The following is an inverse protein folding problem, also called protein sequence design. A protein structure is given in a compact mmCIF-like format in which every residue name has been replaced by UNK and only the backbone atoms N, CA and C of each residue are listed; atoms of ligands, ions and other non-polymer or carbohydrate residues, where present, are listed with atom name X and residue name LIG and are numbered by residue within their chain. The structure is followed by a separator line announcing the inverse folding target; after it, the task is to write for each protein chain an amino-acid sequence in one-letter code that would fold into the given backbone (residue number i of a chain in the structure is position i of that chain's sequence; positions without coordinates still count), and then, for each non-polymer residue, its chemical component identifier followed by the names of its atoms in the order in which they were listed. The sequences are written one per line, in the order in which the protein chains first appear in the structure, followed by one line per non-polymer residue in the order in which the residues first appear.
data_IF_299650639746
#
_entry.id   IF_299650639746
#
_cell.length_a   1.000
_cell.length_b   1.000
_cell.length_c   1.000
_cell.angle_alpha   90.00
_cell.angle_beta   90.00
_cell.angle_gamma   90.00
#
_symmetry.space_group_name_H-M   'P 1'
#
loop_
_entity.id
_entity.type
_entity.pdbx_description
1 polymer ?
#
# COMPACT_ATOMS: atom_id res chain seq x y z
N UNK A 1 43.52 -7.57 -28.58
CA UNK A 1 41.72 -7.53 -28.22
C UNK A 1 42.33 -7.38 -26.83
N UNK A 2 41.51 -6.41 -26.09
CA UNK A 2 41.40 -5.96 -24.82
C UNK A 2 40.06 -6.31 -24.31
N UNK A 3 39.96 -6.90 -23.24
CA UNK A 3 38.64 -6.67 -22.76
C UNK A 3 37.92 -5.51 -21.90
N UNK A 4 37.46 -4.56 -22.70
CA UNK A 4 36.59 -3.25 -21.80
C UNK A 4 36.15 -4.11 -20.64
N UNK A 5 36.10 -4.10 -19.61
CA UNK A 5 35.53 -4.07 -18.15
C UNK A 5 34.33 -3.22 -18.49
N UNK A 6 33.33 -3.21 -18.18
CA UNK A 6 32.41 -2.20 -18.00
C UNK A 6 32.06 -2.34 -16.46
N UNK A 7 32.39 -1.54 -15.92
CA UNK A 7 32.10 -1.01 -14.80
C UNK A 7 30.83 -0.77 -14.30
N UNK A 8 29.76 -1.29 -13.54
CA UNK A 8 28.76 -0.49 -13.70
C UNK A 8 29.03 0.31 -12.52
N UNK A 9 28.23 1.22 -12.45
CA UNK A 9 28.40 2.70 -11.56
C UNK A 9 28.06 1.88 -10.12
N UNK A 10 28.99 2.31 -9.07
CA UNK A 10 28.66 1.95 -7.60
C UNK A 10 27.49 3.02 -6.86
N UNK A 11 26.41 1.94 -7.18
CA UNK A 11 25.43 2.46 -5.97
C UNK A 11 25.83 2.82 -4.76
N UNK A 12 26.03 4.65 -4.60
CA UNK A 12 26.86 4.93 -3.73
C UNK A 12 25.27 4.20 -2.54
N UNK A 13 25.44 3.49 -1.34
CA UNK A 13 24.49 3.48 -0.04
C UNK A 13 24.44 4.51 0.00
N UNK A 14 23.06 5.53 0.01
CA UNK A 14 22.77 6.45 0.85
C UNK A 14 22.22 5.81 1.95
N UNK A 15 22.68 6.05 3.23
CA UNK A 15 21.93 5.64 4.41
C UNK A 15 21.02 6.33 4.96
N UNK A 16 20.14 4.99 4.56
CA UNK A 16 18.56 5.04 4.41
C UNK A 16 18.05 5.76 5.95
N UNK A 17 17.61 7.46 6.16
CA UNK A 17 17.06 7.42 7.46
C UNK A 17 15.74 7.04 7.64
N UNK A 18 15.20 6.58 6.87
CA UNK A 18 13.51 6.21 6.57
C UNK A 18 13.40 5.13 7.32
N UNK A 19 13.10 5.58 8.50
CA UNK A 19 12.04 4.49 9.72
C UNK A 19 10.54 4.38 9.43
N UNK A 20 10.57 2.81 10.26
CA UNK A 20 9.52 2.47 9.65
C UNK A 20 8.73 1.96 11.28
N UNK A 21 7.18 2.13 11.09
CA UNK A 21 6.62 1.72 12.78
C UNK A 21 5.82 0.89 11.79
N UNK A 22 5.19 -0.31 12.75
CA UNK A 22 4.37 -1.17 12.56
C UNK A 22 3.00 -0.65 13.28
N UNK A 23 2.02 -0.78 12.32
CA UNK A 23 0.80 -0.62 13.06
C UNK A 23 -0.22 -1.88 13.68
N UNK A 24 -0.29 -1.94 14.80
CA UNK A 24 -1.27 -2.73 15.51
C UNK A 24 -2.39 -2.88 16.16
N UNK A 25 -3.64 -3.66 16.34
CA UNK A 25 -4.17 -3.50 17.03
C UNK A 25 -4.33 -2.39 18.12
N UNK A 26 -3.32 -2.37 18.86
CA UNK A 26 -3.05 -1.53 20.24
C UNK A 26 -2.88 -0.12 19.87
N UNK A 27 -1.58 0.13 19.12
CA UNK A 27 -1.55 1.77 18.28
C UNK A 27 -3.16 2.44 17.69
N UNK A 28 -3.84 1.40 16.82
CA UNK A 28 -5.05 1.74 16.73
C UNK A 28 -5.90 1.96 17.28
N UNK A 29 -6.07 1.58 18.06
CA UNK A 29 -6.97 1.61 19.67
C UNK A 29 -6.33 3.10 19.89
N UNK A 30 -5.48 3.30 20.45
CA UNK A 30 -4.26 4.49 21.01
C UNK A 30 -4.85 5.47 19.81
N UNK A 31 -4.62 5.87 18.78
CA UNK A 31 -5.08 6.38 18.03
C UNK A 31 -6.47 7.24 17.32
N UNK A 32 -7.36 6.20 17.80
CA UNK A 32 -8.53 6.43 18.00
C UNK A 32 -9.08 7.25 18.94
N UNK A 33 -8.77 6.50 20.51
CA UNK A 33 -9.35 7.11 22.01
C UNK A 33 -8.58 8.93 21.90
N UNK A 34 -7.57 9.01 21.25
CA UNK A 34 -6.82 10.26 21.44
C UNK A 34 -8.17 11.24 20.60
N UNK A 35 -8.71 11.14 19.95
CA UNK A 35 -10.15 11.65 19.61
C UNK A 35 -10.92 12.31 20.61
N UNK A 36 -11.31 11.41 21.97
CA UNK A 36 -12.39 12.12 22.81
C UNK A 36 -11.61 12.67 23.43
N UNK A 37 -10.31 13.05 24.17
CA UNK A 37 -10.27 13.83 24.99
C UNK A 37 -9.30 14.87 24.47
N UNK A 38 -9.23 15.11 23.04
CA UNK A 38 -8.61 16.47 22.26
C UNK A 38 -9.85 17.20 22.26
N UNK A 39 -11.30 16.74 22.61
CA UNK A 39 -12.37 17.53 21.99
C UNK A 39 -12.95 18.30 23.50
N UNK A 40 -12.44 17.79 24.51
CA UNK A 40 -12.70 18.97 25.73
C UNK A 40 -11.48 19.85 25.97
N UNK A 41 -10.41 20.02 25.22
CA UNK A 41 -9.53 21.31 25.12
C UNK A 41 -9.38 22.07 24.06
N UNK A 42 -10.75 22.92 23.66
CA UNK A 42 -10.92 23.39 22.05
C UNK A 42 -11.51 24.80 22.53
N UNK A 43 -11.29 25.55 23.50
CA UNK A 43 -11.72 26.69 23.85
C UNK A 43 -10.53 27.78 23.55
N UNK A 44 -9.24 28.16 23.05
CA UNK A 44 -8.18 28.67 22.82
C UNK A 44 -7.71 28.69 21.54
N UNK A 45 -7.95 30.25 20.74
CA UNK A 45 -7.73 29.84 19.45
C UNK A 45 -6.57 30.08 18.82
N UNK A 46 -5.31 29.54 18.87
CA UNK A 46 -4.07 29.58 18.41
C UNK A 46 -3.31 28.28 18.72
N UNK A 47 -3.65 27.07 18.88
CA UNK A 47 -3.37 25.74 18.43
C UNK A 47 -3.33 25.29 16.59
N UNK A 48 -3.18 25.19 15.65
CA UNK A 48 -2.46 24.62 14.64
C UNK A 48 -2.74 23.32 15.41
N UNK A 49 -3.24 22.93 15.03
CA UNK A 49 -3.40 21.52 16.00
C UNK A 49 -2.73 20.91 15.46
N UNK A 50 -1.63 20.06 15.69
CA UNK A 50 -0.72 19.12 15.05
C UNK A 50 -1.73 17.62 15.11
N UNK A 51 -1.29 16.94 13.82
CA UNK A 51 -2.19 16.27 13.56
C UNK A 51 -1.68 14.96 14.47
N UNK A 52 -2.55 14.00 15.29
CA UNK A 52 -2.21 12.65 15.67
C UNK A 52 -1.74 11.92 14.30
N UNK A 53 -0.80 10.86 14.57
CA UNK A 53 0.01 9.84 13.43
C UNK A 53 -1.47 9.26 12.97
N UNK A 54 -2.33 8.68 13.56
CA UNK A 54 -3.42 8.12 13.08
C UNK A 54 -4.06 9.25 12.17
N UNK A 55 -4.64 9.95 12.57
CA UNK A 55 -5.39 11.26 11.56
C UNK A 55 -4.83 11.99 10.54
N UNK A 56 -3.28 11.03 10.32
CA UNK A 56 -2.38 11.96 8.98
C UNK A 56 -2.64 10.41 8.33
N UNK A 57 -2.15 9.35 8.75
CA UNK A 57 -2.45 8.05 8.22
C UNK A 57 -4.22 8.07 7.65
N UNK A 58 -5.25 8.11 7.96
CA UNK A 58 -6.08 8.24 7.65
C UNK A 58 -6.53 9.16 6.40
N UNK A 59 -6.12 10.33 6.67
CA UNK A 59 -6.27 11.61 5.72
C UNK A 59 -5.60 10.84 4.35
N UNK A 60 -4.24 10.19 4.45
CA UNK A 60 -3.49 9.96 3.69
C UNK A 60 -4.56 9.12 2.31
N UNK A 61 -4.91 7.99 3.25
CA UNK A 61 -5.80 6.86 3.03
C UNK A 61 -6.80 7.06 1.73
N UNK A 62 -8.00 8.08 2.63
CA UNK A 62 -8.99 8.92 2.26
C UNK A 62 -8.63 9.52 0.99
N UNK A 63 -7.35 10.22 0.79
CA UNK A 63 -7.31 11.05 -0.62
C UNK A 63 -6.13 10.01 -1.52
N UNK A 64 -6.12 8.99 -1.37
CA UNK A 64 -4.92 8.59 -1.96
C UNK A 64 -5.59 7.79 -2.69
N UNK A 65 -6.89 7.19 -2.39
CA UNK A 65 -7.72 5.89 -3.45
C UNK A 65 -8.94 6.51 -3.57
N UNK A 66 -9.58 6.25 -4.55
CA UNK A 66 -10.63 6.51 -4.75
C UNK A 66 -11.67 5.90 -3.77
N UNK A 67 -13.05 6.28 -3.45
CA UNK A 67 -13.78 5.94 -2.98
C UNK A 67 -14.51 4.66 -2.61
N UNK A 68 -14.57 4.00 -3.78
CA UNK A 68 -14.93 2.83 -4.22
C UNK A 68 -13.43 1.42 -4.48
N UNK A 69 -12.43 2.03 -4.36
CA UNK A 69 -11.98 1.26 -3.89
C UNK A 69 -10.74 1.33 -2.35
N UNK A 70 -12.11 2.14 -1.58
CA UNK A 70 -11.89 2.40 -0.20
C UNK A 70 -12.58 1.17 1.11
N UNK A 71 -11.97 0.68 1.95
CA UNK A 71 -12.73 -0.07 2.71
C UNK A 71 -13.03 0.54 3.89
N UNK A 72 -13.74 1.09 4.48
CA UNK A 72 -14.68 2.28 6.01
C UNK A 72 -13.61 2.32 6.79
N UNK A 73 -12.64 3.41 7.11
CA UNK A 73 -11.76 3.33 8.12
C UNK A 73 -11.83 2.37 9.21
N UNK A 74 -13.18 2.63 10.26
CA UNK A 74 -13.78 1.91 11.13
C UNK A 74 -13.06 0.37 10.74
N UNK A 75 -13.47 -0.06 9.67
CA UNK A 75 -13.46 -1.97 9.11
C UNK A 75 -12.27 -1.98 8.78
N UNK A 76 -11.07 -0.78 8.49
CA UNK A 76 -9.85 -1.48 7.93
C UNK A 76 -9.30 -1.54 9.45
N UNK A 77 -9.41 -0.82 10.32
CA UNK A 77 -8.49 -0.73 11.60
C UNK A 77 -9.31 -2.35 12.27
N UNK A 78 -10.63 -2.47 12.10
CA UNK A 78 -11.30 -4.03 12.45
C UNK A 78 -10.45 -5.14 11.77
N UNK A 79 -10.25 -5.03 10.62
CA UNK A 79 -8.87 -5.92 9.93
C UNK A 79 -7.62 -6.09 10.40
N UNK A 80 -7.08 -5.26 10.61
CA UNK A 80 -5.85 -4.95 11.05
C UNK A 80 -5.84 -5.83 12.76
N UNK A 81 -7.09 -5.77 13.65
CA UNK A 81 -6.87 -6.93 14.83
C UNK A 81 -7.37 -8.31 14.12
N UNK A 82 -8.27 -8.49 13.14
CA UNK A 82 -8.76 -9.73 12.95
C UNK A 82 -7.80 -10.50 11.64
N UNK A 83 -7.12 -9.76 10.87
CA UNK A 83 -6.02 -10.51 9.95
C UNK A 83 -4.63 -10.51 10.10
N UNK A 84 -4.00 -11.41 9.81
CA UNK A 84 -2.27 -10.94 9.70
C UNK A 84 -2.29 -9.99 8.49
N UNK A 85 -2.18 -8.80 8.51
CA UNK A 85 -1.88 -8.04 8.09
C UNK A 85 -0.84 -6.74 8.38
N UNK A 86 0.31 -7.25 7.43
CA UNK A 86 1.12 -6.19 7.84
C UNK A 86 1.13 -4.87 7.17
N UNK A 87 0.67 -4.10 8.17
CA UNK A 87 0.40 -2.37 8.26
C UNK A 87 1.37 -1.70 8.84
N UNK A 88 2.42 -1.39 8.08
CA UNK A 88 3.57 -0.11 8.32
C UNK A 88 3.49 1.04 7.88
N UNK A 89 3.98 2.59 8.68
CA UNK A 89 3.94 3.51 8.61
C UNK A 89 5.25 3.87 8.17
N UNK A 90 5.52 4.87 7.55
CA UNK A 90 7.23 5.15 7.13
C UNK A 90 7.38 6.74 7.25
N UNK A 91 8.38 6.72 7.55
CA UNK A 91 8.74 8.51 8.31
C UNK A 91 10.63 8.67 7.68
N UNK A 92 10.64 9.79 7.54
CA UNK A 92 11.66 10.75 7.17
C UNK A 92 12.26 11.64 8.94
N UNK A 93 12.39 11.28 9.60
CA UNK A 93 13.16 11.56 11.14
C UNK A 93 11.20 11.74 11.70
N UNK A 94 11.09 13.17 11.97
CA UNK A 94 9.90 13.01 12.19
C UNK A 94 8.34 13.71 11.02
N UNK A 95 9.19 13.75 9.71
CA UNK A 95 8.28 13.43 8.43
C UNK A 95 7.09 12.45 8.19
N UNK A 96 5.88 12.20 8.03
CA UNK A 96 5.29 11.04 7.96
C UNK A 96 5.04 10.58 6.76
N UNK A 97 5.88 10.23 5.97
CA UNK A 97 6.20 9.98 4.31
C UNK A 97 5.02 9.68 3.73
N UNK A 98 3.97 7.87 4.21
CA UNK A 98 3.23 7.53 3.50
C UNK A 98 3.11 5.84 4.25
N UNK A 99 2.52 5.29 3.94
CA UNK A 99 2.28 3.47 4.29
C UNK A 99 1.72 2.59 3.51
N UNK A 100 1.93 1.49 3.92
CA UNK A 100 2.07 -0.30 3.07
C UNK A 100 0.73 -1.28 4.28
N UNK A 101 0.09 -1.55 3.09
CA UNK A 101 -0.83 -2.70 4.00
C UNK A 101 -0.21 -3.62 2.85
N UNK A 102 -0.04 -4.96 3.74
CA UNK A 102 0.67 -6.22 2.95
C UNK A 102 -0.42 -7.29 3.48
N UNK A 103 -1.11 -8.38 2.85
CA UNK A 103 -1.66 -9.24 3.36
C UNK A 103 -0.41 -10.51 2.94
N UNK A 104 0.04 -11.12 3.59
CA UNK A 104 0.90 -12.04 4.05
C UNK A 104 -0.14 -13.48 3.70
N UNK A 105 -0.22 -14.19 2.77
CA UNK A 105 -0.33 -15.44 2.06
C UNK A 105 0.43 -16.62 2.14
N UNK A 106 0.46 -17.58 2.32
CA UNK A 106 1.11 -18.59 1.75
C UNK A 106 1.79 -18.90 0.38
N UNK A 107 0.87 -18.32 -0.41
CA UNK A 107 1.48 -18.73 -2.00
C UNK A 107 2.16 -17.55 -2.69
N UNK A 108 1.39 -16.31 -1.84
CA UNK A 108 2.67 -14.82 -2.21
C UNK A 108 1.94 -13.86 -1.43
N UNK A 109 2.53 -12.55 -1.32
CA UNK A 109 2.36 -11.71 -0.21
C UNK A 109 1.52 -10.39 -1.15
N UNK A 110 0.32 -10.41 -0.48
CA UNK A 110 -0.24 -9.11 -1.87
C UNK A 110 -0.19 -8.12 -1.23
N UNK A 111 0.33 -7.33 -1.86
CA UNK A 111 0.78 -5.50 -1.73
C UNK A 111 -0.39 -4.59 -2.17
N UNK A 112 -1.50 -4.67 -0.90
CA UNK A 112 -2.92 -4.44 -0.86
C UNK A 112 -2.92 -2.80 -0.88
N UNK A 113 -2.52 -2.20 -0.10
CA UNK A 113 -2.51 -0.64 -0.01
C UNK A 113 -0.83 -0.28 -0.12
N UNK A 114 -0.37 1.04 -0.88
CA UNK A 114 0.13 1.54 -0.82
C UNK A 114 0.74 3.03 -1.11
N UNK A 115 0.98 3.97 -0.14
CA UNK A 115 0.68 5.40 -0.27
C UNK A 115 2.10 6.31 0.00
N UNK A 116 2.11 7.10 -1.04
CA UNK A 116 2.94 8.23 -0.20
C UNK A 116 2.24 9.41 -0.31
N UNK A 117 3.19 10.58 0.28
CA UNK A 117 2.04 11.81 0.76
C UNK A 117 2.29 12.59 -0.25
N UNK A 118 1.31 13.18 -0.36
CA UNK A 118 1.07 13.99 -2.84
C UNK A 118 2.33 15.05 -2.57
N UNK A 119 2.56 15.92 -1.63
CA UNK A 119 3.93 17.01 -1.84
C UNK A 119 5.04 16.11 -1.29
N UNK A 120 5.31 14.94 -1.37
CA UNK A 120 6.66 14.23 -1.31
C UNK A 120 6.82 12.90 -2.58
N UNK A 121 6.12 12.87 -3.09
CA UNK A 121 6.10 12.06 -4.55
C UNK A 121 6.69 13.10 -5.58
N UNK A 122 7.59 12.02 -6.33
CA UNK A 122 8.99 12.46 -7.09
C UNK A 122 10.08 12.62 -6.14
N UNK A 123 10.09 12.80 -5.14
CA UNK A 123 11.53 12.85 -3.85
C UNK A 123 12.01 11.45 -4.28
N UNK A 124 11.72 10.41 -4.54
CA UNK A 124 12.24 9.01 -4.18
C UNK A 124 11.60 8.32 -3.14
N UNK A 125 11.26 8.42 -2.56
CA UNK A 125 10.29 8.04 -1.24
C UNK A 125 9.69 6.89 -1.54
N UNK A 126 8.92 6.40 -2.51
CA UNK A 126 8.06 5.72 -3.51
C UNK A 126 9.02 4.07 -3.71
N UNK A 127 10.26 4.54 -4.19
CA UNK A 127 11.00 3.66 -5.19
C UNK A 127 11.25 3.26 -3.15
N UNK A 128 11.95 3.56 -2.25
CA UNK A 128 12.65 3.66 -0.99
C UNK A 128 11.77 2.68 -0.22
N UNK A 129 10.41 2.84 -0.19
CA UNK A 129 9.40 2.29 0.52
C UNK A 129 9.38 0.48 -0.18
N UNK A 130 9.35 0.43 -1.31
CA UNK A 130 9.06 -0.35 -2.24
C UNK A 130 10.16 -1.49 -2.44
N UNK A 131 11.33 -0.70 -2.36
CA UNK A 131 13.31 -1.30 -1.78
C UNK A 131 12.84 -2.04 -0.28
N UNK A 132 12.19 -1.73 0.58
CA UNK A 132 12.36 -2.11 2.01
C UNK A 132 11.01 -3.37 2.01
N UNK A 133 10.25 -2.95 1.27
CA UNK A 133 9.28 -4.05 1.10
C UNK A 133 9.54 -5.19 0.21
N UNK A 134 10.82 -5.38 -0.73
CA UNK A 134 11.09 -6.25 -1.52
C UNK A 134 11.87 -7.04 -0.61
N UNK A 135 12.85 -6.77 -0.01
CA UNK A 135 13.61 -7.09 0.97
C UNK A 135 13.72 -7.36 2.25
N UNK A 136 12.28 -7.19 2.74
CA UNK A 136 11.32 -7.62 3.66
C UNK A 136 10.99 -9.11 3.33
N UNK A 137 10.30 -8.77 2.18
CA UNK A 137 9.55 -10.34 1.48
C UNK A 137 10.93 -10.98 0.65
N UNK A 138 11.92 -11.31 0.37
CA UNK A 138 12.96 -11.59 -0.42
C UNK A 138 12.71 -12.92 0.06
N UNK A 139 12.76 -13.50 -1.50
CA UNK A 139 12.75 -15.12 -1.94
C UNK A 139 11.35 -15.82 -1.86
N UNK A 140 10.22 -14.16 -1.67
CA UNK A 140 8.91 -14.52 -1.61
C UNK A 140 7.91 -13.98 -3.02
N UNK A 141 7.13 -15.01 -3.54
CA UNK A 141 6.10 -14.16 -4.55
C UNK A 141 5.51 -12.78 -3.70
N UNK A 142 5.42 -11.77 -4.79
CA UNK A 142 4.67 -10.62 -4.28
C UNK A 142 3.92 -10.06 -5.35
N UNK A 143 2.69 -9.71 -5.08
CA UNK A 143 1.67 -9.69 -6.16
C UNK A 143 0.97 -8.29 -5.73
N UNK A 144 0.54 -7.79 -6.47
CA UNK A 144 -0.28 -6.29 -6.32
C UNK A 144 -1.12 -6.01 -7.33
N UNK A 145 -2.16 -5.40 -7.32
CA UNK A 145 -3.19 -5.04 -8.21
C UNK A 145 -3.46 -3.52 -8.30
N UNK A 146 -3.85 -3.48 -9.66
CA UNK A 146 -3.80 -1.73 -10.27
C UNK A 146 -4.47 -1.35 -11.51
N UNK A 147 -5.36 -0.58 -11.14
CA UNK A 147 -5.72 0.15 -12.47
C UNK A 147 -4.96 0.04 -13.52
N UNK A 148 -5.48 -0.89 -14.29
CA UNK A 148 -5.03 -1.26 -16.24
C UNK A 148 -4.16 -0.40 -16.55
N UNK A 149 -3.06 -0.29 -17.09
CA UNK A 149 -2.54 1.17 -18.24
C UNK A 149 -3.03 0.94 -19.64
N UNK A 150 -3.82 0.22 -19.95
CA UNK A 150 -4.04 -0.04 -21.33
C UNK A 150 -5.71 0.35 -21.63
N UNK A 151 -6.33 0.34 -20.14
CA UNK A 151 -7.64 1.37 -20.68
C UNK A 151 -7.64 2.62 -20.70
N UNK A 152 -8.53 3.24 -21.64
CA UNK A 152 -8.40 4.79 -22.04
C UNK A 152 -9.17 5.00 -20.99
N UNK A 153 -8.63 6.30 -20.33
CA UNK A 153 -9.27 6.88 -19.19
C UNK A 153 -8.67 8.22 -18.62
N UNK A 154 -9.36 9.33 -18.12
CA UNK A 154 -8.63 10.84 -18.14
C UNK A 154 -7.15 10.56 -17.13
N UNK A 155 -7.08 9.80 -16.26
CA UNK A 155 -5.87 8.93 -15.77
C UNK A 155 -5.01 8.65 -16.24
N UNK A 156 -5.09 8.18 -17.36
CA UNK A 156 -4.20 7.24 -17.99
C UNK A 156 -2.96 7.73 -18.06
N UNK A 157 -2.08 8.06 -17.83
CA UNK A 157 -1.12 9.00 -18.28
C UNK A 157 -0.51 8.34 -16.58
N UNK A 158 -1.13 8.65 -15.21
CA UNK A 158 -1.44 8.39 -13.86
C UNK A 158 -0.37 6.40 -13.72
N UNK A 159 -1.70 6.17 -14.33
CA UNK A 159 -1.81 4.80 -14.71
C UNK A 159 -0.57 3.85 -15.37
N UNK A 160 -0.13 4.72 -16.32
CA UNK A 160 1.02 3.97 -16.95
C UNK A 160 2.56 4.30 -16.52
N UNK A 161 2.33 5.67 -15.66
CA UNK A 161 3.66 6.35 -14.85
C UNK A 161 3.84 5.13 -13.44
N UNK A 162 2.36 4.69 -12.81
CA UNK A 162 2.57 3.57 -11.64
C UNK A 162 2.81 2.23 -12.02
N UNK A 163 2.31 1.90 -13.81
CA UNK A 163 2.64 1.18 -14.19
C UNK A 163 3.98 0.18 -14.74
N UNK A 164 4.87 1.44 -14.96
CA UNK A 164 6.24 1.65 -15.34
C UNK A 164 6.94 1.79 -13.95
N UNK A 165 6.58 2.30 -12.89
CA UNK A 165 7.11 1.93 -11.87
C UNK A 165 7.56 0.69 -11.26
N UNK A 166 6.00 0.30 -11.28
CA UNK A 166 6.51 -1.42 -10.80
C UNK A 166 7.19 -2.27 -11.78
N UNK A 167 7.75 -2.00 -13.24
CA UNK A 167 8.24 -3.48 -13.93
C UNK A 167 9.37 -2.58 -13.64
N UNK A 168 9.86 -1.42 -13.18
CA UNK A 168 11.50 -0.98 -12.96
C UNK A 168 11.80 -1.33 -11.98
N UNK A 169 10.48 -1.74 -10.80
CA UNK A 169 11.20 -2.38 -9.70
C UNK A 169 11.47 -3.81 -9.65
N UNK A 170 11.04 -4.44 -10.78
CA UNK A 170 11.51 -6.12 -10.84
C UNK A 170 10.06 -6.83 -11.04
N UNK A 171 9.02 -6.21 -11.02
CA UNK A 171 7.34 -6.81 -11.15
C UNK A 171 7.34 -6.93 -12.77
N UNK A 172 6.69 -7.71 -12.77
CA UNK A 172 5.78 -8.17 -14.32
C UNK A 172 4.33 -8.51 -14.44
N UNK A 173 3.86 -7.97 -15.46
CA UNK A 173 2.41 -8.53 -15.67
C UNK A 173 1.93 -9.75 -16.05
N UNK A 174 0.72 -9.88 -15.13
CA UNK A 174 0.55 -11.89 -15.05
C UNK A 174 -0.05 -12.04 -16.22
N UNK A 175 -1.02 -10.69 -17.00
CA UNK A 175 -2.02 -11.03 -17.76
C UNK A 175 -3.38 -11.28 -17.55
N UNK A 176 -3.52 -11.26 -15.59
CA UNK A 176 -4.79 -11.69 -15.40
C UNK A 176 -5.52 -10.46 -14.88
N UNK A 177 -6.92 -9.92 -15.57
CA UNK A 177 -7.68 -8.53 -15.46
C UNK A 177 -9.04 -9.10 -14.87
N UNK A 178 -9.28 -8.08 -14.37
CA UNK A 178 -11.02 -8.02 -13.87
C UNK A 178 -11.07 -7.01 -13.84
N UNK A 179 -12.55 -6.48 -14.50
CA UNK A 179 -13.34 -5.14 -14.39
C UNK A 179 -14.33 -5.15 -13.18
N UNK A 180 -14.45 -3.95 -12.24
CA UNK A 180 -15.00 -3.61 -11.33
C UNK A 180 -15.85 -1.96 -11.78
N UNK A 181 -17.06 -1.82 -11.74
CA UNK A 181 -17.35 -0.35 -12.05
C UNK A 181 -17.08 -0.02 -13.07
N UNK A 182 -16.65 -0.71 -14.50
CA UNK A 182 -16.07 -0.20 -15.33
C UNK A 182 -14.38 0.17 -15.64
N UNK A 183 -13.99 -0.62 -14.21
CA UNK A 183 -12.44 0.01 -14.01
C UNK A 183 -11.89 -1.52 -13.99
N UNK A 184 -10.35 -1.83 -15.10
CA UNK A 184 -10.29 -2.94 -15.81
C UNK A 184 -9.03 -2.43 -14.74
N UNK A 185 -8.61 -3.76 -13.77
CA UNK A 185 -7.62 -3.68 -12.70
C UNK A 185 -7.06 -5.08 -13.59
N UNK A 186 -5.58 -5.10 -13.43
CA UNK A 186 -4.68 -5.74 -13.80
C UNK A 186 -3.47 -6.27 -12.22
N UNK A 187 -3.23 -7.23 -12.32
CA UNK A 187 -2.08 -7.67 -11.51
C UNK A 187 -0.67 -7.99 -12.01
N UNK A 188 0.19 -7.06 -11.11
CA UNK A 188 1.73 -7.27 -11.43
C UNK A 188 2.37 -8.34 -9.94
N UNK A 189 3.48 -9.03 -10.99
CA UNK A 189 4.17 -10.08 -10.13
C UNK A 189 5.39 -9.71 -9.41
N UNK A 190 6.36 -9.81 -8.48
CA UNK A 190 7.50 -10.40 -8.62
C UNK A 190 7.50 -11.78 -7.91
N UNK A 191 8.66 -12.17 -8.31
CA UNK A 191 9.47 -13.69 -7.59
C UNK A 191 8.56 -14.71 -8.69
N UNK A 192 9.15 -15.87 -8.20
CA UNK A 192 8.61 -17.34 -9.14
C UNK A 192 7.34 -17.71 -9.38
N UNK A 193 6.70 -18.30 -9.95
CA UNK A 193 5.69 -19.21 -10.19
C UNK A 193 4.54 -18.65 -11.37
N UNK A 194 3.23 -17.97 -11.16
CA UNK A 194 2.37 -17.50 -11.86
C UNK A 194 0.81 -17.20 -10.53
N UNK A 195 0.21 -16.37 -11.33
CA UNK A 195 -0.59 -15.67 -10.87
C UNK A 195 -2.33 -16.09 -11.46
N UNK A 196 -3.29 -16.37 -11.23
CA UNK A 196 -4.29 -16.68 -11.85
C UNK A 196 -5.41 -16.00 -11.37
N UNK A 197 -6.89 -16.21 -12.22
CA UNK A 197 -8.01 -15.55 -11.75
C UNK A 197 -8.53 -16.47 -10.45
N UNK A 198 -8.00 -18.05 -10.16
CA UNK A 198 -8.40 -18.50 -8.96
C UNK A 198 -8.00 -17.62 -7.91
N UNK A 199 -6.18 -17.66 -8.04
CA UNK A 199 -5.62 -16.81 -6.68
C UNK A 199 -6.53 -15.33 -6.55
N UNK A 200 -7.04 -14.97 -7.51
CA UNK A 200 -7.45 -13.52 -7.14
C UNK A 200 -8.89 -13.86 -6.61
N UNK A 201 -9.82 -14.59 -7.01
CA UNK A 201 -11.13 -15.23 -6.62
C UNK A 201 -10.72 -15.81 -4.93
N UNK A 202 -9.68 -16.30 -4.77
CA UNK A 202 -9.50 -16.67 -3.61
C UNK A 202 -9.24 -15.70 -2.21
N UNK A 203 -8.14 -14.87 -3.23
CA UNK A 203 -8.10 -13.13 -2.29
C UNK A 203 -9.79 -12.46 -1.65
N UNK A 204 -10.55 -12.43 -2.47
CA UNK A 204 -11.64 -11.94 -3.03
C UNK A 204 -13.05 -12.63 -1.41
N UNK A 205 -12.37 -14.09 -1.67
CA UNK A 205 -13.39 -14.82 -1.20
C UNK A 205 -12.74 -14.78 0.15
N UNK A 206 -11.32 -15.22 0.52
CA UNK A 206 -11.02 -14.51 2.07
C UNK A 206 -11.29 -13.35 2.49
N UNK A 207 -11.04 -11.99 2.49
CA UNK A 207 -11.72 -10.85 2.38
C UNK A 207 -12.96 -10.65 2.81
N UNK A 208 -14.03 -11.71 1.79
CA UNK A 208 -15.47 -11.93 1.81
C UNK A 208 -15.61 -12.42 3.82
N UNK A 209 -14.65 -13.50 3.76
CA UNK A 209 -15.03 -14.07 5.33
C UNK A 209 -14.69 -12.77 6.22
N UNK A 210 -14.16 -11.80 6.13
CA UNK A 210 -13.63 -11.13 7.34
C UNK A 210 -14.37 -10.13 7.31
N UNK A 211 -14.99 -9.42 6.09
CA UNK A 211 -16.09 -8.23 6.19
C UNK A 211 -17.45 -8.33 5.91
N UNK A 212 -17.96 -9.38 5.70
CA UNK A 212 -19.44 -9.46 5.68
C UNK A 212 -19.69 -10.87 6.21
N UNK A 213 -18.88 -11.27 7.87
CA UNK A 213 -19.57 -12.46 8.06
C UNK A 213 -20.78 -12.68 8.25
N UNK A 214 -21.78 -11.82 8.07
CA UNK A 214 -23.29 -12.03 8.28
C UNK A 214 -24.19 -11.74 7.46
N UNK A 215 -23.19 -11.35 5.77
CA UNK A 215 -24.12 -10.93 4.43
C UNK A 215 -23.72 -11.63 3.19
N UNK A 216 -22.89 -13.15 3.81
CA UNK A 216 -22.84 -13.86 2.36
C UNK A 216 -24.24 -14.63 2.18
N UNK A 217 -24.98 -14.33 1.60
CA UNK A 217 -25.99 -15.03 0.65
C UNK A 217 -25.29 -14.45 -0.62
N UNK A 218 -24.40 -16.01 -1.35
CA UNK A 218 -24.11 -15.67 -2.39
C UNK A 218 -24.91 -16.96 -3.12
N UNK A 219 -26.02 -16.02 -4.18
CA UNK A 219 -26.70 -16.56 -4.87
C UNK A 219 -26.18 -17.32 -6.43
#
# INVERSE_FOLDING_TARGET
MVAGSLRLPVLQLIEDDMTTRQITTANADELMEQREQNQACLNSAESRQKKTEGQKIKQLYETAFPEDEQIPWKDLMRLIGEMPLDFTAYYDGETFIGFTIVYPRKQFNWYWYFAVQEDLRGKGYGQQILTQLIEKYKGQTCVLDMESPTQVCENIVQRRRRHDFYLRSGFRDTNVYRTYNNITMTIMMMGEGTFTIQDWDDIIYELQQFWWPDDINIE
#
